data_IF_637963823211
#
_entry.id   IF_637963823211
#
_cell.length_a   1.000
_cell.length_b   1.000
_cell.length_c   1.000
_cell.angle_alpha   90.00
_cell.angle_beta   90.00
_cell.angle_gamma   90.00
#
_symmetry.space_group_name_H-M   'P 1'
#
loop_
_entity.id
_entity.type
_entity.pdbx_description
1 polymer ?
#
# COMPACT_ATOMS: atom_id res chain seq x y z
N UNK A 1 2.16 -16.57 -27.83
CA UNK A 1 3.32 -17.18 -27.13
C UNK A 1 3.54 -16.22 -25.79
N UNK A 2 4.49 -15.58 -26.23
CA UNK A 2 5.57 -14.51 -25.35
C UNK A 2 4.11 -13.58 -25.13
N UNK A 3 3.63 -12.88 -25.89
CA UNK A 3 2.60 -12.11 -25.44
C UNK A 3 1.50 -12.49 -24.42
N UNK A 4 0.87 -14.02 -24.42
CA UNK A 4 0.35 -14.65 -23.46
C UNK A 4 0.60 -14.56 -22.05
N UNK A 5 1.94 -14.17 -22.27
CA UNK A 5 2.71 -14.50 -20.34
C UNK A 5 2.77 -13.27 -20.08
N UNK A 6 2.52 -11.77 -21.17
CA UNK A 6 2.99 -10.70 -20.39
C UNK A 6 1.35 -10.16 -20.27
N UNK A 7 0.61 -10.72 -20.67
CA UNK A 7 -1.48 -11.01 -19.95
C UNK A 7 -1.50 -11.23 -19.02
N UNK A 8 -0.78 -12.84 -18.65
CA UNK A 8 -0.71 -13.05 -17.27
C UNK A 8 0.30 -12.81 -16.11
N UNK A 9 1.38 -11.85 -16.96
CA UNK A 9 2.19 -11.30 -15.22
C UNK A 9 1.27 -9.96 -14.88
N UNK A 10 0.49 -9.32 -15.97
CA UNK A 10 -0.64 -8.34 -15.38
C UNK A 10 -1.45 -8.64 -15.18
N UNK A 11 -1.89 -9.77 -14.94
CA UNK A 11 -2.65 -10.37 -14.03
C UNK A 11 -2.29 -10.92 -13.15
N UNK A 12 -1.26 -11.15 -12.80
CA UNK A 12 0.04 -12.05 -12.07
C UNK A 12 -0.41 -11.26 -10.54
N UNK A 13 -1.80 -11.99 -9.93
CA UNK A 13 -2.21 -11.87 -8.37
C UNK A 13 -0.59 -12.50 -7.67
N UNK A 14 0.21 -12.18 -7.89
CA UNK A 14 1.87 -12.51 -6.55
C UNK A 14 1.10 -11.22 -5.61
N UNK A 15 0.47 -11.72 -4.95
CA UNK A 15 -0.32 -11.16 -3.39
C UNK A 15 1.14 -10.38 -3.04
N UNK A 16 2.49 -10.25 -2.68
CA UNK A 16 3.56 -10.10 -1.90
C UNK A 16 3.95 -8.68 -2.78
N UNK A 17 3.83 -7.93 -3.73
CA UNK A 17 4.60 -6.99 -4.10
C UNK A 17 3.27 -5.59 -4.99
N UNK A 18 2.34 -5.62 -5.03
CA UNK A 18 1.00 -4.92 -4.71
C UNK A 18 1.36 -3.60 -6.14
N UNK A 19 1.92 -4.08 -6.96
CA UNK A 19 1.74 -3.39 -7.99
C UNK A 19 0.07 -4.32 -9.56
N UNK A 20 -0.36 -3.01 -9.18
CA UNK A 20 -1.35 -3.51 -9.96
C UNK A 20 -1.31 -3.60 -11.38
N UNK A 21 -1.92 -4.40 -12.17
CA UNK A 21 -1.06 -4.62 -14.20
C UNK A 21 -1.89 -3.42 -14.51
N UNK A 22 -2.62 -2.21 -14.07
CA UNK A 22 -3.04 -1.09 -14.40
C UNK A 22 -3.17 -0.26 -13.24
N UNK A 23 -2.57 0.78 -13.30
CA UNK A 23 -3.37 2.12 -12.41
C UNK A 23 -4.11 3.13 -12.87
N UNK A 24 -5.40 2.55 -12.42
CA UNK A 24 -6.56 3.81 -12.39
C UNK A 24 -6.29 4.58 -11.87
N UNK A 25 -6.01 5.93 -12.47
CA UNK A 25 -6.00 7.23 -12.04
C UNK A 25 -7.15 8.62 -12.62
N UNK A 26 -7.58 8.95 -11.91
CA UNK A 26 -8.76 9.82 -12.07
C UNK A 26 -8.12 11.18 -11.17
N UNK A 27 -8.29 12.42 -11.83
CA UNK A 27 -8.22 13.86 -11.56
C UNK A 27 -8.30 14.07 -10.07
N UNK A 28 -8.06 14.38 -8.74
CA UNK A 28 -8.77 14.60 -7.51
C UNK A 28 -8.80 12.66 -6.66
N UNK A 29 -7.98 11.88 -7.47
CA UNK A 29 -7.70 10.74 -7.05
C UNK A 29 -6.90 10.60 -5.18
N UNK A 30 -7.07 10.18 -4.30
CA UNK A 30 -6.05 10.38 -3.18
C UNK A 30 -5.46 9.19 -3.73
N UNK A 31 -3.72 9.61 -3.73
CA UNK A 31 -2.88 8.51 -4.09
C UNK A 31 -2.07 8.48 -2.64
N UNK A 32 -0.95 7.56 -2.79
CA UNK A 32 0.13 7.05 -1.72
C UNK A 32 1.24 7.09 -2.40
N UNK A 33 2.42 7.47 -2.10
CA UNK A 33 3.84 7.09 -2.42
C UNK A 33 4.28 5.45 -1.68
N UNK A 34 4.61 5.07 -2.81
CA UNK A 34 4.78 3.54 -2.14
C UNK A 34 6.27 3.45 -2.26
N UNK A 35 7.47 4.50 -2.36
CA UNK A 35 8.68 4.70 -2.43
C UNK A 35 9.01 5.83 -1.69
N UNK A 36 10.75 5.79 -1.35
CA UNK A 36 11.10 7.30 -0.44
C UNK A 36 11.46 8.17 -1.97
N UNK A 37 11.05 9.14 -1.65
CA UNK A 37 11.85 10.04 -3.01
C UNK A 37 13.01 10.92 -3.08
N UNK A 38 12.39 11.63 -1.78
CA UNK A 38 13.28 12.60 -1.12
C UNK A 38 11.92 12.57 0.64
N UNK A 39 13.15 12.28 1.60
CA UNK A 39 12.89 12.40 2.76
C UNK A 39 12.27 13.59 3.20
N UNK A 40 13.54 14.52 3.12
CA UNK A 40 13.81 15.68 3.64
C UNK A 40 12.58 16.84 3.24
N UNK A 41 11.87 16.75 2.10
CA UNK A 41 10.61 17.15 2.00
C UNK A 41 9.18 16.72 1.93
N UNK A 42 9.52 15.85 3.17
CA UNK A 42 8.92 15.15 2.89
C UNK A 42 7.63 14.00 2.31
N UNK A 43 8.57 13.70 1.46
CA UNK A 43 8.49 12.44 0.13
C UNK A 43 8.77 10.89 0.41
N UNK A 44 8.14 10.48 1.25
CA UNK A 44 8.76 9.38 1.71
C UNK A 44 7.26 8.34 1.53
N UNK A 45 7.97 6.66 1.57
CA UNK A 45 6.92 5.46 1.55
C UNK A 45 5.85 5.91 1.95
N UNK A 46 4.49 6.04 2.05
CA UNK A 46 3.29 6.41 2.61
C UNK A 46 2.47 7.71 2.79
N UNK A 47 3.80 8.41 2.05
CA UNK A 47 2.82 9.74 1.97
C UNK A 47 2.20 10.13 1.20
N UNK A 48 0.59 10.62 1.84
CA UNK A 48 -0.58 10.43 1.04
C UNK A 48 -0.45 12.08 0.14
N UNK A 49 -1.07 12.35 -1.28
CA UNK A 49 -1.27 12.90 -2.22
C UNK A 49 -2.89 13.08 -3.15
N UNK A 50 -2.87 13.98 -3.93
CA UNK A 50 -4.06 13.99 -4.49
C UNK A 50 -3.35 14.02 -5.99
N UNK A 51 -3.53 13.39 -7.29
CA UNK A 51 -3.17 12.67 -8.40
C UNK A 51 -4.46 14.18 -9.24
N UNK A 52 -2.91 15.10 -9.64
CA UNK A 52 -3.74 16.34 -10.80
C UNK A 52 -4.01 15.72 -11.86
N UNK A 53 -2.36 15.50 -12.40
CA UNK A 53 -2.38 15.23 -14.13
C UNK A 53 -1.85 14.25 -14.45
N UNK A 54 -1.49 13.69 -15.29
CA UNK A 54 -0.52 12.51 -15.55
C UNK A 54 0.16 13.28 -17.62
N UNK A 55 1.12 13.33 -17.29
CA UNK A 55 2.04 13.91 -18.17
C UNK A 55 2.70 12.47 -19.13
N UNK A 56 1.94 12.37 -20.67
CA UNK A 56 2.74 11.39 -21.27
C UNK A 56 2.78 11.57 -22.69
N UNK A 57 3.44 10.47 -23.44
CA UNK A 57 3.61 11.32 -24.84
C UNK A 57 2.17 11.14 -25.58
N UNK A 58 2.28 11.32 -26.75
CA UNK A 58 1.15 11.57 -27.34
C UNK A 58 0.69 10.09 -28.21
N UNK A 59 1.77 9.11 -28.91
CA UNK A 59 1.73 7.77 -28.74
C UNK A 59 0.92 6.79 -27.52
N UNK A 60 -0.45 7.20 -27.89
CA UNK A 60 -1.44 6.18 -27.17
C UNK A 60 -2.14 5.12 -27.82
N UNK A 61 -1.73 3.92 -27.68
CA UNK A 61 -2.35 2.92 -28.50
C UNK A 61 -4.00 2.14 -27.26
N UNK A 62 -5.27 3.32 -28.50
CA UNK A 62 -6.42 2.83 -28.02
C UNK A 62 -6.20 0.94 -27.50
N UNK A 63 -5.96 0.72 -26.38
CA UNK A 63 -6.40 -0.83 -26.47
C UNK A 63 -8.23 -0.65 -25.98
N UNK A 64 -9.16 -1.42 -26.61
CA UNK A 64 -10.49 -1.54 -26.93
C UNK A 64 -10.77 -2.77 -25.61
N UNK A 65 -11.74 -2.36 -24.76
CA UNK A 65 -11.46 -2.82 -23.88
C UNK A 65 -13.39 -3.13 -23.46
N UNK A 66 -13.49 -4.25 -22.59
CA UNK A 66 -15.43 -4.35 -21.78
C UNK A 66 -15.41 -3.16 -21.55
N UNK A 67 -16.32 -2.61 -21.96
CA UNK A 67 -17.06 -1.14 -21.32
C UNK A 67 -18.04 -1.82 -20.64
N UNK A 68 -18.13 -3.04 -20.05
CA UNK A 68 -18.45 -3.41 -18.63
C UNK A 68 -17.76 -2.59 -17.28
N UNK A 69 -16.89 -2.77 -17.37
CA UNK A 69 -15.82 -2.20 -16.21
C UNK A 69 -15.25 -0.69 -16.26
N UNK A 70 -15.09 -0.21 -17.25
CA UNK A 70 -14.48 1.18 -17.07
C UNK A 70 -15.08 2.19 -18.24
N UNK A 71 -15.34 3.53 -17.42
CA UNK A 71 -16.42 4.39 -18.21
C UNK A 71 -15.49 4.58 -19.71
N UNK A 72 -16.61 5.08 -20.57
CA UNK A 72 -16.46 5.41 -22.35
C UNK A 72 -15.38 5.93 -22.84
N UNK A 73 -14.75 7.00 -21.93
CA UNK A 73 -13.71 8.19 -21.66
C UNK A 73 -12.58 7.84 -21.15
N UNK A 74 -12.67 6.14 -20.44
CA UNK A 74 -10.95 5.87 -20.42
C UNK A 74 -10.09 5.33 -21.19
N UNK A 75 -8.49 6.49 -20.86
CA UNK A 75 -7.58 6.42 -21.96
C UNK A 75 -6.75 5.28 -21.39
N UNK A 76 -6.27 4.57 -22.25
CA UNK A 76 -4.90 3.90 -21.78
C UNK A 76 -3.71 3.73 -22.27
N UNK A 77 -3.04 4.62 -21.18
CA UNK A 77 -1.73 4.98 -21.80
C UNK A 77 -0.53 4.04 -20.87
N UNK A 78 0.42 3.40 -22.01
CA UNK A 78 1.77 2.51 -22.20
C UNK A 78 2.82 3.49 -21.51
N UNK A 79 2.97 4.35 -22.11
CA UNK A 79 4.22 5.60 -22.10
C UNK A 79 4.23 6.93 -21.19
N UNK A 80 3.57 6.56 -19.61
CA UNK A 80 3.75 8.27 -19.00
C UNK A 80 5.30 8.14 -18.68
N UNK A 81 5.45 10.05 -18.72
CA UNK A 81 6.41 10.44 -18.52
C UNK A 81 7.05 11.11 -16.89
N UNK A 82 5.81 11.34 -16.49
CA UNK A 82 5.52 11.75 -15.18
C UNK A 82 4.10 11.91 -14.58
N UNK A 83 3.69 11.84 -13.33
CA UNK A 83 2.47 12.39 -12.89
C UNK A 83 2.65 13.80 -11.79
N UNK A 84 1.67 15.11 -12.10
CA UNK A 84 1.58 15.76 -11.16
C UNK A 84 0.65 15.26 -10.18
N UNK A 85 1.55 15.44 -8.45
CA UNK A 85 0.71 15.31 -7.66
C UNK A 85 0.84 16.06 -6.50
N UNK A 86 -0.36 16.23 -5.92
CA UNK A 86 -0.33 17.64 -5.14
C UNK A 86 -0.07 16.99 -3.26
N UNK A 87 1.02 17.26 -2.87
CA UNK A 87 1.17 17.51 -1.50
C UNK A 87 1.29 17.85 -0.23
N UNK A 88 0.00 17.97 0.57
CA UNK A 88 -0.34 19.13 1.31
C UNK A 88 0.46 19.23 2.32
N UNK A 89 1.47 17.88 2.62
CA UNK A 89 2.45 18.02 3.73
C UNK A 89 3.72 18.34 3.67
N UNK A 90 4.28 18.13 2.41
CA UNK A 90 5.34 18.69 1.17
C UNK A 90 5.92 19.83 1.97
N UNK A 91 7.30 20.31 2.92
CA UNK A 91 8.04 21.24 3.39
C UNK A 91 8.72 22.16 2.47
N UNK A 92 8.61 21.61 1.10
CA UNK A 92 9.47 22.81 0.07
C UNK A 92 8.99 24.09 0.29
N UNK A 93 10.14 25.07 0.59
CA UNK A 93 9.96 25.94 0.49
C UNK A 93 9.69 27.43 -0.57
N UNK A 94 8.91 28.25 -1.18
CA UNK A 94 8.11 28.30 -2.26
C UNK A 94 9.15 28.08 -3.29
N UNK A 95 8.65 27.56 -4.82
CA UNK A 95 8.13 27.73 -5.78
C UNK A 95 9.40 27.60 -6.72
N UNK A 96 9.49 25.79 -7.45
CA UNK A 96 9.70 25.92 -8.86
C UNK A 96 8.51 27.11 -9.48
N UNK A 97 9.92 27.91 -10.06
CA UNK A 97 8.86 29.63 -10.57
C UNK A 97 7.46 29.43 -11.53
N UNK A 98 7.15 28.26 -11.69
CA UNK A 98 6.01 28.09 -12.65
C UNK A 98 4.83 26.62 -12.05
N UNK A 99 5.62 26.43 -10.62
CA UNK A 99 4.99 25.08 -10.61
C UNK A 99 3.54 25.57 -9.19
N UNK A 100 2.14 25.34 -9.37
CA UNK A 100 1.19 25.94 -7.83
C UNK A 100 1.97 25.28 -6.54
N UNK A 101 2.08 25.70 -5.39
CA UNK A 101 2.55 25.63 -4.65
C UNK A 101 1.97 24.38 -3.47
N UNK A 102 3.06 23.38 -4.21
CA UNK A 102 2.71 22.00 -3.69
C UNK A 102 2.39 20.84 -4.92
N UNK A 103 2.74 21.37 -5.90
CA UNK A 103 2.45 19.95 -6.81
C UNK A 103 3.61 19.87 -7.37
N UNK A 104 4.34 18.80 -7.28
CA UNK A 104 5.84 17.70 -7.62
C UNK A 104 5.00 16.74 -8.66
N UNK A 105 6.23 17.13 -9.44
CA UNK A 105 6.32 16.06 -10.63
C UNK A 105 6.97 14.64 -9.86
N UNK A 106 5.92 13.67 -10.05
CA UNK A 106 6.50 12.40 -10.08
C UNK A 106 6.74 11.18 -10.72
N UNK A 107 8.63 10.80 -11.39
CA UNK A 107 8.56 10.37 -12.25
C UNK A 107 8.59 8.65 -11.73
N UNK A 108 8.60 8.19 -13.46
CA UNK A 108 8.66 6.77 -13.15
C UNK A 108 10.05 6.14 -11.65
N UNK A 109 9.60 5.20 -11.91
CA UNK A 109 10.88 4.26 -10.80
C UNK A 109 10.93 3.32 -11.57
N UNK A 110 12.13 2.53 -11.49
CA UNK A 110 12.24 1.00 -12.17
C UNK A 110 12.75 0.07 -10.70
N UNK A 111 11.79 -0.83 -10.95
CA UNK A 111 11.86 -1.86 -9.93
C UNK A 111 12.31 -3.09 -10.38
N UNK A 112 13.17 -3.86 -9.79
CA UNK A 112 13.28 -5.13 -10.04
C UNK A 112 13.00 -6.08 -8.81
N UNK A 113 12.36 -7.50 -9.73
CA UNK A 113 11.66 -8.14 -9.14
C UNK A 113 12.81 -9.49 -9.71
N UNK A 114 12.92 -10.54 -8.90
CA UNK A 114 13.70 -11.62 -8.59
C UNK A 114 12.39 -12.65 -8.34
N UNK A 115 12.36 -14.06 -9.51
CA UNK A 115 11.51 -15.25 -8.74
C UNK A 115 11.82 -16.10 -9.39
N UNK A 116 12.03 -17.26 -8.55
CA UNK A 116 12.25 -18.71 -9.07
C UNK A 116 10.94 -19.71 -9.96
N UNK A 117 11.66 -20.00 -10.52
CA UNK A 117 10.72 -20.61 -11.81
C UNK A 117 9.55 -21.53 -10.86
N UNK A 118 10.55 -22.30 -10.20
CA UNK A 118 9.33 -22.81 -8.96
C UNK A 118 8.35 -22.35 -8.62
N UNK A 119 8.34 -20.85 -8.16
CA UNK A 119 6.98 -20.52 -7.62
C UNK A 119 5.90 -20.14 -9.03
N UNK A 120 6.53 -20.18 -9.72
CA UNK A 120 5.80 -19.71 -11.08
C UNK A 120 4.93 -20.78 -12.14
N UNK A 121 5.11 -21.87 -11.34
CA UNK A 121 4.83 -23.10 -12.24
C UNK A 121 3.60 -24.11 -11.72
N UNK A 122 2.59 -24.02 -11.92
CA UNK A 122 1.12 -24.80 -11.40
C UNK A 122 1.63 -26.03 -11.20
N UNK A 123 0.94 -26.67 -10.01
CA UNK A 123 1.31 -27.95 -10.12
C UNK A 123 1.18 -29.10 -11.21
N UNK A 124 0.41 -28.59 -11.91
CA UNK A 124 -0.17 -29.52 -13.49
C UNK A 124 1.49 -29.48 -14.11
N UNK A 125 2.41 -28.89 -14.19
CA UNK A 125 3.34 -28.49 -15.42
C UNK A 125 4.68 -29.11 -14.08
N UNK A 126 4.41 -29.24 -12.95
CA UNK A 126 5.60 -29.62 -12.12
C UNK A 126 5.78 -31.13 -12.30
N UNK A 127 5.35 -31.92 -12.66
CA UNK A 127 4.83 -33.50 -12.94
C UNK A 127 5.12 -33.79 -14.74
N UNK A 128 5.61 -33.11 -15.45
CA UNK A 128 5.70 -32.90 -17.01
C UNK A 128 7.30 -32.65 -16.85
N UNK A 129 7.65 -31.56 -15.80
CA UNK A 129 9.05 -31.33 -15.67
C UNK A 129 10.19 -32.02 -15.28
N UNK A 130 10.41 -33.16 -15.39
CA UNK A 130 11.43 -33.73 -14.62
C UNK A 130 12.69 -33.43 -14.68
N UNK A 131 12.65 -32.13 -15.40
CA UNK A 131 14.05 -31.54 -15.70
C UNK A 131 14.85 -30.12 -14.87
N UNK A 132 16.22 -30.82 -14.78
CA UNK A 132 16.88 -29.47 -14.24
C UNK A 132 16.77 -29.47 -12.76
N UNK A 133 17.83 -29.74 -11.96
CA UNK A 133 18.84 -29.80 -10.84
C UNK A 133 19.15 -28.46 -11.14
N UNK A 134 19.18 -27.47 -11.32
CA UNK A 134 19.50 -25.80 -11.21
C UNK A 134 18.23 -24.59 -10.85
N UNK A 135 18.47 -24.34 -9.99
CA UNK A 135 17.52 -22.97 -9.61
C UNK A 135 17.55 -21.69 -10.90
N UNK A 136 16.79 -21.81 -11.52
CA UNK A 136 16.58 -20.76 -12.58
C UNK A 136 15.82 -19.57 -12.03
N UNK A 137 16.59 -18.58 -12.07
CA UNK A 137 15.69 -17.12 -11.63
C UNK A 137 15.43 -16.55 -12.82
N UNK A 138 14.41 -15.88 -12.98
CA UNK A 138 13.94 -14.97 -13.33
C UNK A 138 13.75 -13.70 -12.83
N UNK A 139 14.25 -12.48 -13.21
CA UNK A 139 14.96 -11.25 -13.24
C UNK A 139 13.57 -10.52 -14.11
N UNK A 140 12.97 -9.74 -13.39
CA UNK A 140 11.85 -9.05 -14.51
C UNK A 140 12.37 -7.47 -13.79
N UNK A 141 12.68 -6.78 -15.04
CA UNK A 141 12.26 -5.33 -14.38
C UNK A 141 10.76 -4.50 -14.80
N UNK A 142 10.71 -3.67 -14.30
CA UNK A 142 9.01 -3.12 -14.38
C UNK A 142 9.55 -1.52 -13.96
N UNK A 143 9.36 -0.45 -15.03
CA UNK A 143 9.29 1.35 -14.95
C UNK A 143 7.66 1.28 -14.78
N UNK A 144 7.16 1.67 -13.22
CA UNK A 144 5.92 2.04 -13.20
C UNK A 144 6.41 3.79 -12.40
N UNK A 145 5.09 4.42 -12.39
CA UNK A 145 4.61 5.25 -11.20
C UNK A 145 4.71 4.51 -9.51
N UNK A 146 5.83 5.11 -9.05
CA UNK A 146 5.70 4.95 -7.47
C UNK A 146 4.67 5.02 -7.09
N UNK A 147 3.42 5.12 -7.36
CA UNK A 147 2.16 5.39 -6.58
C UNK A 147 1.03 4.41 -6.66
N UNK A 148 -0.24 4.34 -5.57
CA UNK A 148 -1.00 3.74 -5.65
C UNK A 148 -2.52 4.37 -5.52
N UNK A 149 -4.12 3.91 -5.57
CA UNK A 149 -4.93 4.73 -5.35
C UNK A 149 -4.74 4.54 -3.81
N UNK A 150 -5.11 5.36 -2.75
CA UNK A 150 -5.08 5.52 -0.95
C UNK A 150 -6.73 5.75 -0.82
N UNK A 151 -7.92 5.33 -1.57
CA UNK A 151 -8.86 5.43 -1.05
C UNK A 151 -9.32 4.63 0.13
N UNK A 152 -8.65 3.53 0.47
CA UNK A 152 -8.52 2.27 1.40
C UNK A 152 -7.21 2.29 1.42
N UNK A 153 -6.68 1.89 2.96
CA UNK A 153 -5.68 1.28 3.25
C UNK A 153 -5.20 -0.18 4.57
N UNK A 154 -4.51 -0.92 4.03
CA UNK A 154 -5.12 -1.87 5.06
C UNK A 154 -4.21 -1.73 6.44
N UNK A 155 -4.83 -2.56 7.69
CA UNK A 155 -4.70 -2.25 8.98
C UNK A 155 -3.04 -2.24 9.25
N UNK A 156 -2.52 -2.75 8.53
CA UNK A 156 -0.61 -3.09 8.65
C UNK A 156 -0.47 -1.44 8.03
N UNK A 157 -0.84 -1.12 7.32
CA UNK A 157 0.00 0.39 6.49
C UNK A 157 -0.69 1.28 7.34
N UNK A 158 -1.96 1.49 8.13
CA UNK A 158 -2.09 2.53 8.94
C UNK A 158 -1.36 2.48 10.64
N UNK A 159 -0.36 1.60 10.67
CA UNK A 159 -0.21 1.45 11.71
C UNK A 159 1.13 2.50 11.81
N UNK A 160 1.07 3.29 13.38
CA UNK A 160 2.06 4.54 13.43
C UNK A 160 1.22 5.46 13.38
N UNK A 161 0.06 5.40 12.15
CA UNK A 161 -0.72 6.84 11.66
C UNK A 161 -1.82 7.42 12.52
N UNK A 162 -1.76 8.37 12.82
CA UNK A 162 -3.14 9.53 13.10
C UNK A 162 -3.61 9.57 12.21
N UNK A 163 -5.28 9.51 11.57
CA UNK A 163 -6.20 9.71 10.95
C UNK A 163 -7.14 10.61 12.01
N UNK A 164 -7.74 11.05 10.64
CA UNK A 164 -8.76 12.52 11.58
C UNK A 164 -10.28 11.88 10.88
N UNK A 165 -10.95 10.55 10.65
CA UNK A 165 -12.10 10.50 10.30
C UNK A 165 -11.96 9.22 8.96
N UNK A 166 -12.02 7.61 9.80
CA UNK A 166 -11.97 7.02 8.74
C UNK A 166 -13.60 6.20 8.99
N UNK A 167 -13.00 5.42 8.21
CA UNK A 167 -14.55 4.25 7.68
C UNK A 167 -13.44 2.98 8.13
N UNK A 168 -13.93 2.20 8.82
CA UNK A 168 -13.36 0.55 9.20
C UNK A 168 -14.07 -0.32 8.98
N UNK A 169 -13.90 -0.88 8.30
CA UNK A 169 -14.59 -2.53 8.30
C UNK A 169 -13.76 -3.66 9.17
N UNK A 170 -14.48 -4.22 10.17
CA UNK A 170 -14.11 -5.61 11.12
C UNK A 170 -14.48 -6.58 10.91
N UNK A 171 -14.92 -6.77 9.31
CA UNK A 171 -14.96 -8.31 9.44
C UNK A 171 -13.87 -9.12 9.09
N UNK A 172 -13.57 -9.83 10.05
CA UNK A 172 -12.43 -10.78 10.54
C UNK A 172 -11.69 -11.96 9.01
N UNK A 173 -10.64 -11.75 8.53
CA UNK A 173 -10.80 -13.00 7.32
C UNK A 173 -10.67 -14.41 8.18
N UNK A 174 -11.26 -15.29 7.56
CA UNK A 174 -10.96 -16.67 7.86
C UNK A 174 -9.09 -16.71 8.56
N UNK A 175 -9.60 -17.52 9.56
CA UNK A 175 -8.10 -17.49 10.64
C UNK A 175 -8.27 -17.21 12.02
N UNK A 176 -6.84 -17.04 12.62
CA UNK A 176 -6.81 -16.93 13.71
C UNK A 176 -6.90 -15.32 14.11
N UNK A 177 -8.14 -14.94 14.54
CA UNK A 177 -7.35 -13.36 15.06
C UNK A 177 -6.54 -12.95 16.08
N UNK A 178 -5.99 -11.85 15.69
CA UNK A 178 -4.71 -11.22 16.21
C UNK A 178 -5.64 -10.24 16.95
N UNK A 179 -5.30 -9.74 18.47
CA UNK A 179 -5.67 -9.15 18.81
C UNK A 179 -5.13 -7.09 17.93
N UNK A 180 -3.94 -7.50 17.46
CA UNK A 180 -3.77 -5.96 16.69
C UNK A 180 -4.80 -5.63 15.66
N UNK A 181 -5.40 -6.67 14.85
CA UNK A 181 -6.34 -6.43 13.86
C UNK A 181 -7.20 -5.61 14.08
N UNK A 182 -7.69 -5.82 15.48
CA UNK A 182 -9.09 -4.93 15.93
C UNK A 182 -8.17 -3.36 16.69
N UNK A 183 -7.28 -3.43 17.65
CA UNK A 183 -6.68 -2.23 18.35
C UNK A 183 -6.37 -1.62 17.63
N UNK A 184 -5.09 -2.10 16.25
CA UNK A 184 -4.99 -1.05 15.39
C UNK A 184 -5.99 0.05 14.57
N UNK A 185 -6.32 -0.03 13.61
CA UNK A 185 -7.54 0.33 12.98
C UNK A 185 -8.42 1.44 14.08
N UNK A 186 -8.75 0.81 15.20
CA UNK A 186 -9.53 2.00 16.22
C UNK A 186 -8.88 2.24 16.88
N UNK A 187 -7.72 2.52 17.15
CA UNK A 187 -6.65 3.34 17.60
C UNK A 187 -5.96 4.41 16.83
N UNK A 188 -6.47 4.90 15.51
CA UNK A 188 -5.64 5.45 14.63
C UNK A 188 -6.70 6.49 14.75
N UNK A 189 -7.82 7.21 15.54
CA UNK A 189 -8.30 8.61 15.19
C UNK A 189 -8.17 8.94 17.06
N UNK A 190 -8.29 9.93 16.61
CA UNK A 190 -8.19 10.69 18.09
C UNK A 190 -9.70 10.69 19.18
N UNK A 191 -10.62 10.59 18.36
CA UNK A 191 -12.15 11.17 19.27
C UNK A 191 -13.22 9.56 18.19
N UNK A 192 -14.00 9.57 18.70
CA UNK A 192 -15.09 8.61 18.73
C UNK A 192 -15.87 9.00 17.50
N UNK A 193 -16.53 10.11 17.61
CA UNK A 193 -17.13 10.66 16.86
C UNK A 193 -16.43 10.62 15.17
N UNK A 194 -15.19 10.34 15.06
CA UNK A 194 -14.67 10.39 14.11
C UNK A 194 -14.22 8.90 13.48
N UNK A 195 -14.50 8.11 13.97
CA UNK A 195 -14.91 6.58 13.67
C UNK A 195 -16.62 6.37 13.23
N UNK A 196 -16.55 5.58 12.34
CA UNK A 196 -17.69 4.86 11.47
C UNK A 196 -17.00 3.44 11.17
N UNK A 197 -17.84 2.13 11.55
CA UNK A 197 -17.81 0.77 11.50
C UNK A 197 -18.66 0.52 10.16
N UNK A 198 -18.36 0.32 9.58
CA UNK A 198 -19.08 0.13 7.73
C UNK A 198 -20.08 -1.09 7.86
N UNK A 199 -19.44 -2.23 8.04
CA UNK A 199 -20.22 -3.29 8.03
C UNK A 199 -20.65 -3.95 9.69
N UNK A 200 -21.54 -4.75 9.51
CA UNK A 200 -22.02 -6.16 10.76
C UNK A 200 -20.89 -6.58 11.14
N UNK A 201 -20.24 -6.83 12.23
CA UNK A 201 -19.28 -7.99 12.51
C UNK A 201 -19.81 -8.49 13.80
N UNK A 202 -18.91 -9.59 14.27
CA UNK A 202 -19.09 -10.58 15.31
C UNK A 202 -18.48 -9.62 16.67
N UNK A 203 -19.10 -9.21 17.64
CA UNK A 203 -18.40 -9.08 18.85
C UNK A 203 -17.54 -9.57 19.37
N UNK A 204 -17.16 -10.90 19.64
CA UNK A 204 -16.17 -11.23 19.83
C UNK A 204 -14.89 -11.38 19.17
N UNK A 205 -14.96 -10.57 18.11
CA UNK A 205 -13.49 -10.18 17.64
C UNK A 205 -12.95 -8.95 18.44
N UNK A 206 -13.98 -8.14 19.16
CA UNK A 206 -13.06 -6.88 20.36
C UNK A 206 -12.97 -7.57 21.82
N UNK A 207 -13.16 -8.90 21.89
CA UNK A 207 -12.82 -9.80 22.76
C UNK A 207 -11.42 -10.62 22.57
N UNK A 208 -10.72 -10.38 21.45
CA UNK A 208 -9.44 -11.01 21.65
C UNK A 208 -8.84 -10.98 22.71
N UNK A 209 -7.95 -11.85 23.15
CA UNK A 209 -7.19 -11.60 24.23
C UNK A 209 -5.75 -11.65 23.60
N UNK A 210 -4.89 -10.77 24.42
CA UNK A 210 -3.30 -10.85 23.81
C UNK A 210 -2.72 -12.40 24.18
N UNK A 211 -1.51 -12.95 23.25
CA UNK A 211 -1.19 -14.24 23.70
C UNK A 211 -0.56 -14.13 25.18
N UNK A 212 -0.58 -15.73 25.85
CA UNK A 212 0.49 -15.61 26.75
C UNK A 212 1.79 -14.99 26.94
N UNK A 213 2.84 -15.03 25.41
CA UNK A 213 3.85 -14.38 25.63
C UNK A 213 3.76 -12.40 25.84
N UNK A 214 2.40 -12.38 24.93
CA UNK A 214 2.56 -10.25 25.51
C UNK A 214 1.84 -10.00 26.97
N UNK A 215 1.13 -10.83 27.74
CA UNK A 215 0.83 -10.56 28.55
C UNK A 215 2.38 -11.09 29.83
N UNK A 216 3.02 -12.32 29.41
CA UNK A 216 4.09 -11.98 30.17
C UNK A 216 5.38 -10.84 30.22
N UNK A 217 5.36 -10.55 28.82
CA UNK A 217 5.79 -9.35 28.49
C UNK A 217 4.89 -8.10 29.29
N UNK A 218 3.69 -7.59 28.81
CA UNK A 218 3.22 -6.38 29.27
C UNK A 218 3.34 -6.62 31.61
N UNK A 219 3.17 -7.92 31.96
CA UNK A 219 3.66 -8.00 33.57
C UNK A 219 4.93 -7.92 33.52
N UNK A 220 6.37 -8.35 32.63
CA UNK A 220 7.47 -7.50 32.80
C UNK A 220 7.64 -6.09 32.92
N UNK A 221 7.26 -5.37 31.97
CA UNK A 221 6.99 -3.96 31.73
C UNK A 221 6.35 -3.03 33.20
N UNK A 222 5.58 -3.71 33.01
CA UNK A 222 4.62 -3.09 34.54
C UNK A 222 5.55 -3.93 36.10
N UNK A 223 6.31 -4.56 35.91
CA UNK A 223 7.37 -4.59 36.90
C UNK A 223 8.51 -3.45 37.01
N UNK A 224 9.23 -3.36 35.84
CA UNK A 224 10.32 -2.34 35.64
C UNK A 224 9.60 -1.12 35.83
N UNK A 225 8.00 -0.91 35.22
CA UNK A 225 7.66 0.63 35.86
C UNK A 225 7.78 0.51 37.21
N UNK A 226 7.03 -0.32 37.97
CA UNK A 226 6.89 -0.21 39.49
C UNK A 226 8.43 -0.02 39.85
N UNK A 227 9.05 -0.78 39.88
CA UNK A 227 10.65 -0.44 40.28
C UNK A 227 11.29 1.10 39.91
N UNK A 228 11.12 1.64 38.21
CA UNK A 228 11.90 2.47 38.14
C UNK A 228 10.90 4.01 38.73
N UNK A 229 9.80 3.77 39.12
CA UNK A 229 8.99 4.86 39.87
C UNK A 229 9.40 5.24 41.33
N UNK A 230 10.12 3.95 41.94
CA UNK A 230 10.89 3.77 43.67
C UNK A 230 11.77 4.43 43.60
N UNK A 231 12.49 4.73 42.42
CA UNK A 231 14.24 5.03 42.07
C UNK A 231 14.10 6.33 41.63
N UNK A 232 12.92 6.79 40.72
CA UNK A 232 13.32 8.14 40.18
C UNK A 232 11.72 8.75 40.28
N UNK A 233 11.22 9.16 41.61
CA UNK A 233 9.89 9.30 42.20
C UNK A 233 9.69 10.97 40.95
N UNK A 234 8.55 11.05 40.96
CA UNK A 234 8.23 12.51 39.69
C UNK A 234 8.12 13.60 40.79
N UNK A 235 8.78 14.34 41.00
CA UNK A 235 8.68 15.95 41.52
C UNK A 235 7.41 15.83 41.61
N UNK A 236 6.49 16.41 42.82
CA UNK A 236 4.90 16.46 43.02
C UNK A 236 5.10 18.51 42.09
#
# INVERSE_FOLDING_TARGET
MIQDYAKQFSNCPTIKQHLPGYLPLVPGTPVLLTENIATEPGLYNGTRGIFRQLVYDEFCEDVQFDVIVFPKHTKFLTRPKYALIEFSSCKLAPGLKDLEKKIIPISLTEQTFTFDIKDLLTETVSKAVKVVKRPMKIVIKRKALPLIPAYSITTHKSQGQTLRKIFVDLVMPPGPVEVASVYVPLSRVKRLDDLLIVCPFNFSSLQVKPTATQMEELNRLNKITINTRKHFPTPT
#
